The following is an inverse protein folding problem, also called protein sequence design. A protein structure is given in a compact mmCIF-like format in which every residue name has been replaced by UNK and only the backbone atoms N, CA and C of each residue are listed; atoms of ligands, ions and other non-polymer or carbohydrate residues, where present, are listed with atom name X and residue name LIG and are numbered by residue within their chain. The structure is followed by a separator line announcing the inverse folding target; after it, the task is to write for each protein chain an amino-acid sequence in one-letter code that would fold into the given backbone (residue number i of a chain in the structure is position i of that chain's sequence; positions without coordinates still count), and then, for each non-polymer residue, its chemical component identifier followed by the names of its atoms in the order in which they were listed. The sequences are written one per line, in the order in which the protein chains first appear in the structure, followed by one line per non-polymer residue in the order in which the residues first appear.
data_IF_261040359466
#
_entry.id   IF_261040359466
#
_cell.length_a   1.000
_cell.length_b   1.000
_cell.length_c   1.000
_cell.angle_alpha   90.00
_cell.angle_beta   90.00
_cell.angle_gamma   90.00
#
_symmetry.space_group_name_H-M   'P 1'
#
loop_
_entity.id
_entity.type
_entity.pdbx_description
1 polymer ?
#
# COMPACT_ATOMS: atom_id res chain seq x y z
N UNK A 1 2.56 -13.64 -16.26
CA UNK A 1 2.39 -12.30 -15.59
C UNK A 1 2.99 -11.12 -16.16
N UNK A 2 2.46 -10.12 -16.50
CA UNK A 2 3.01 -8.65 -17.47
C UNK A 2 4.14 -7.56 -16.56
N UNK A 3 4.84 -7.54 -16.54
CA UNK A 3 5.93 -6.76 -16.09
C UNK A 3 5.87 -5.35 -15.16
N UNK A 4 4.08 -4.64 -16.02
CA UNK A 4 3.13 -3.87 -15.55
C UNK A 4 2.73 -4.13 -14.06
N UNK A 5 2.51 -5.45 -13.89
CA UNK A 5 1.93 -6.15 -12.49
C UNK A 5 3.39 -6.33 -11.24
N UNK A 6 4.49 -6.75 -12.30
CA UNK A 6 5.39 -6.58 -11.28
C UNK A 6 5.72 -5.51 -10.27
N UNK A 7 5.62 -4.36 -11.63
CA UNK A 7 6.39 -2.77 -10.82
C UNK A 7 5.25 -2.52 -10.21
N UNK A 8 4.17 -2.60 -10.17
CA UNK A 8 2.85 -2.38 -9.40
C UNK A 8 2.92 -2.98 -8.16
N UNK A 9 3.41 -4.26 -8.06
CA UNK A 9 2.93 -5.00 -6.54
C UNK A 9 4.72 -4.26 -6.11
N UNK A 10 5.78 -4.29 -7.17
CA UNK A 10 6.92 -3.95 -6.45
C UNK A 10 6.72 -2.27 -5.34
N UNK A 11 6.25 -1.35 -6.27
CA UNK A 11 5.57 -0.38 -5.66
C UNK A 11 4.78 0.04 -4.33
N UNK A 12 4.18 -1.23 -4.32
CA UNK A 12 2.90 -1.44 -2.92
C UNK A 12 4.29 -1.83 -1.31
N UNK A 13 5.20 -2.94 -1.85
CA UNK A 13 6.00 -3.41 -0.87
C UNK A 13 6.85 -1.85 -0.59
N UNK A 14 7.24 -1.73 -1.48
CA UNK A 14 7.99 -0.24 -1.33
C UNK A 14 7.40 0.57 -0.45
N UNK A 15 6.31 0.96 -0.55
CA UNK A 15 5.40 2.05 -0.04
C UNK A 15 5.24 1.21 1.43
N UNK A 16 4.86 0.12 1.53
CA UNK A 16 4.72 -0.42 3.11
C UNK A 16 5.82 -0.59 3.81
N UNK A 17 6.57 -0.64 3.27
CA UNK A 17 8.38 -0.70 3.97
C UNK A 17 8.60 1.05 4.49
N UNK A 18 8.37 1.83 4.20
CA UNK A 18 8.46 3.25 4.17
C UNK A 18 7.75 3.49 4.94
N UNK A 19 6.10 3.40 4.75
CA UNK A 19 5.34 3.42 6.24
C UNK A 19 5.82 2.52 7.63
N UNK A 20 5.90 1.31 7.68
CA UNK A 20 6.76 0.84 8.31
C UNK A 20 7.61 1.63 9.65
N UNK A 21 8.76 1.57 8.64
CA UNK A 21 10.55 2.22 8.80
C UNK A 21 10.18 3.87 9.16
N UNK A 22 8.99 4.63 9.25
CA UNK A 22 8.07 5.59 10.09
C UNK A 22 7.38 5.25 11.34
N UNK A 23 7.40 4.29 11.90
CA UNK A 23 6.98 3.46 12.61
C UNK A 23 4.94 3.47 12.59
N UNK A 24 4.88 3.16 11.18
CA UNK A 24 3.15 3.23 11.40
C UNK A 24 3.34 1.51 11.21
N UNK A 25 2.04 1.12 11.53
CA UNK A 25 2.26 -0.47 11.72
C UNK A 25 1.25 -1.13 10.41
N UNK A 26 1.27 -1.89 9.61
CA UNK A 26 0.55 -2.08 8.25
C UNK A 26 -1.03 -3.26 8.49
N UNK A 27 -2.03 -2.14 8.87
CA UNK A 27 -3.64 -2.97 8.75
C UNK A 27 -3.83 -4.04 7.82
N UNK A 28 -3.89 -3.48 6.55
CA UNK A 28 -4.62 -4.30 5.56
C UNK A 28 -3.53 -3.44 4.23
N UNK A 29 -3.08 -4.68 3.14
CA UNK A 29 -2.75 -4.62 1.86
C UNK A 29 -3.89 -5.07 0.90
N UNK A 30 -3.47 -4.65 -0.24
CA UNK A 30 -4.35 -5.29 -1.49
C UNK A 30 -5.71 -5.89 -1.64
N UNK A 31 -6.44 -4.60 0.04
CA UNK A 31 -7.70 -4.58 0.34
C UNK A 31 -8.92 -4.54 -0.42
N UNK A 32 -9.80 -5.37 -0.43
CA UNK A 32 -10.79 -5.44 -1.36
C UNK A 32 -12.35 -5.05 -0.94
N UNK A 33 -13.28 -4.25 -1.48
CA UNK A 33 -14.48 -3.74 -0.99
C UNK A 33 -15.51 -3.52 -2.08
N UNK A 34 -16.80 -4.01 -1.97
CA UNK A 34 -17.54 -3.78 -2.76
C UNK A 34 -17.79 -1.97 -3.69
N UNK A 35 -17.42 -2.17 -4.93
CA UNK A 35 -17.08 -0.84 -5.21
C UNK A 35 -15.48 -0.76 -5.28
N UNK A 36 -14.70 -1.14 -5.22
CA UNK A 36 -13.28 -0.66 -5.41
C UNK A 36 -11.65 -1.60 -4.72
N UNK A 37 -10.70 -0.45 -4.53
CA UNK A 37 -9.48 -1.01 -4.26
C UNK A 37 -8.80 -0.50 -2.87
N UNK A 38 -8.19 -0.69 -1.59
CA UNK A 38 -6.84 0.24 -1.24
C UNK A 38 -5.73 -0.90 -1.05
N UNK A 39 -5.08 -0.46 -1.57
CA UNK A 39 -3.61 -1.04 -1.65
C UNK A 39 -2.85 -0.86 -0.27
N UNK A 40 -3.04 -0.23 0.44
CA UNK A 40 -2.86 -0.36 1.46
C UNK A 40 -3.20 1.02 2.92
N UNK A 41 -3.37 0.10 3.74
CA UNK A 41 -4.01 0.99 4.95
C UNK A 41 -2.67 0.43 6.46
N UNK A 42 -2.47 1.65 6.69
CA UNK A 42 -1.26 2.00 7.81
C UNK A 42 -1.73 2.83 8.89
N UNK A 43 -1.68 2.20 10.39
CA UNK A 43 -1.90 3.43 11.22
C UNK A 43 -0.48 3.49 12.11
N UNK A 44 -0.69 4.65 12.85
CA UNK A 44 0.99 5.45 13.93
C UNK A 44 -0.23 6.38 14.68
N UNK A 45 -0.28 5.86 16.19
CA UNK A 45 -1.00 6.53 17.24
C UNK A 45 -2.60 6.08 17.05
N UNK A 46 -3.06 7.76 16.84
CA UNK A 46 -4.54 8.02 16.12
C UNK A 46 -4.87 8.34 15.12
N UNK A 47 -3.68 8.40 13.98
CA UNK A 47 -4.00 8.65 12.60
C UNK A 47 -3.81 7.04 11.60
N UNK A 48 -5.00 7.35 11.03
CA UNK A 48 -5.47 5.69 9.95
C UNK A 48 -4.74 6.72 8.88
N UNK A 49 -3.92 5.92 8.31
CA UNK A 49 -3.90 6.85 6.18
C UNK A 49 -4.15 5.73 5.32
N UNK A 50 -4.69 5.80 4.34
CA UNK A 50 -5.01 4.85 3.21
C UNK A 50 -4.40 5.85 2.16
N UNK A 51 -3.76 4.72 1.55
CA UNK A 51 -2.48 4.86 0.81
C UNK A 51 -2.94 4.56 -0.55
N UNK A 52 -3.29 4.90 -1.52
CA UNK A 52 -3.06 4.85 -3.08
C UNK A 52 -1.58 4.56 -3.98
N UNK A 53 -1.33 3.71 -4.57
CA UNK A 53 0.15 3.33 -4.81
C UNK A 53 0.31 3.50 -6.29
N UNK A 54 1.11 4.83 -6.54
CA UNK A 54 1.19 5.06 -8.16
C UNK A 54 2.20 4.63 -8.52
N UNK A 55 3.28 3.96 -9.17
CA UNK A 55 4.25 3.63 -9.90
C UNK A 55 3.83 4.13 -11.77
N UNK A 56 5.54 4.83 -11.45
CA UNK A 56 5.38 5.51 -13.23
C UNK A 56 6.68 4.65 -13.81
N UNK A 57 6.64 3.79 -14.77
CA UNK A 57 7.49 3.42 -15.62
C UNK A 57 8.60 4.57 -16.73
#
# INVERSE_FOLDING_TARGET
MGAAHDIGRTGEALARLFYEALGYRCLAANYRLPGGEIDLVVIRDRTLVFVEVKTRG
#
